data_IF_368021472778
#
_entry.id   IF_368021472778
#
_cell.length_a   1.000
_cell.length_b   1.000
_cell.length_c   1.000
_cell.angle_alpha   90.00
_cell.angle_beta   90.00
_cell.angle_gamma   90.00
#
_symmetry.space_group_name_H-M   'P 1'
#
loop_
_entity.id
_entity.type
_entity.pdbx_description
1 polymer ?
#
# COMPACT_ATOMS: atom_id res chain seq x y z
N UNK A 1 4.79 -24.99 -11.83
CA UNK A 1 3.86 -23.90 -11.36
C UNK A 1 2.57 -24.66 -10.92
N UNK A 2 2.41 -23.93 -9.39
CA UNK A 2 0.81 -24.88 -9.05
C UNK A 2 -0.11 -24.00 -9.57
N UNK A 3 -1.38 -25.27 -9.77
CA UNK A 3 -2.44 -24.40 -10.34
C UNK A 3 -3.30 -23.97 -9.21
N UNK A 4 -4.06 -23.27 -9.72
CA UNK A 4 -5.13 -22.29 -8.72
C UNK A 4 -6.50 -23.24 -7.68
N UNK A 5 -6.41 -24.24 -8.64
CA UNK A 5 -7.03 -25.87 -7.78
C UNK A 5 -6.25 -26.27 -6.25
N UNK A 6 -5.07 -26.36 -6.80
CA UNK A 6 -4.17 -27.11 -6.17
C UNK A 6 -3.61 -26.10 -4.65
N UNK A 7 -3.52 -25.04 -4.80
CA UNK A 7 -3.52 -23.86 -3.83
C UNK A 7 -4.99 -23.79 -2.72
N UNK A 8 -5.86 -24.00 -3.77
CA UNK A 8 -7.56 -23.92 -2.85
C UNK A 8 -7.17 -25.32 -2.47
N UNK A 9 -7.10 -26.32 -2.84
CA UNK A 9 -6.98 -27.62 -1.97
C UNK A 9 -6.15 -27.94 -0.74
N UNK A 10 -4.93 -27.31 -0.85
CA UNK A 10 -4.11 -27.61 0.20
C UNK A 10 -4.76 -26.08 1.14
N UNK A 11 -5.23 -25.32 0.90
CA UNK A 11 -5.99 -24.35 1.78
C UNK A 11 -7.20 -24.79 2.31
N UNK A 12 -7.94 -25.65 1.60
CA UNK A 12 -9.39 -26.34 2.22
C UNK A 12 -8.62 -27.68 3.43
N UNK A 13 -7.36 -28.20 2.93
CA UNK A 13 -6.40 -29.20 3.95
C UNK A 13 -6.54 -28.27 5.22
N UNK A 14 -5.61 -27.40 5.48
CA UNK A 14 -4.82 -26.44 5.90
C UNK A 14 -6.64 -25.87 6.85
N UNK A 15 -7.15 -25.19 6.76
CA UNK A 15 -8.23 -24.59 7.33
C UNK A 15 -9.06 -25.27 8.51
N UNK A 16 -9.10 -26.39 8.67
CA UNK A 16 -9.43 -27.25 9.60
C UNK A 16 -8.99 -26.84 11.53
N UNK A 17 -7.65 -26.55 11.00
CA UNK A 17 -6.79 -26.71 11.79
C UNK A 17 -6.08 -25.29 12.28
N UNK A 18 -6.95 -24.15 11.44
CA UNK A 18 -6.88 -23.06 11.69
C UNK A 18 -8.31 -22.26 12.74
N UNK A 19 -8.75 -23.01 13.36
CA UNK A 19 -9.97 -22.79 14.48
C UNK A 19 -9.37 -21.61 15.26
N UNK A 20 -8.78 -21.22 16.11
CA UNK A 20 -8.87 -20.75 16.90
C UNK A 20 -8.13 -19.61 15.79
N UNK A 21 -7.80 -19.26 15.17
CA UNK A 21 -6.93 -18.18 14.34
C UNK A 21 -8.31 -17.52 13.34
N UNK A 22 -7.77 -15.96 13.70
CA UNK A 22 -8.94 -15.41 12.70
C UNK A 22 -9.38 -15.83 11.14
N UNK A 23 -8.49 -16.41 10.86
CA UNK A 23 -8.57 -17.00 9.18
C UNK A 23 -9.31 -18.27 9.25
N UNK A 24 -9.58 -19.16 9.92
CA UNK A 24 -11.06 -19.79 9.92
C UNK A 24 -11.98 -19.08 10.21
N UNK A 25 -12.58 -18.12 10.51
CA UNK A 25 -13.58 -17.41 11.09
C UNK A 25 -13.89 -16.54 9.85
N UNK A 26 -12.83 -15.59 9.18
CA UNK A 26 -12.67 -14.97 7.89
C UNK A 26 -13.03 -15.62 7.00
N UNK A 27 -12.26 -16.92 6.17
CA UNK A 27 -12.49 -17.79 4.98
C UNK A 27 -14.20 -18.19 5.11
N UNK A 28 -14.82 -18.63 6.20
CA UNK A 28 -15.98 -18.91 5.84
C UNK A 28 -17.18 -17.59 6.24
N UNK A 29 -16.59 -16.24 6.88
CA UNK A 29 -17.52 -15.08 6.30
C UNK A 29 -17.14 -14.70 4.84
N UNK A 30 -16.55 -15.00 4.48
CA UNK A 30 -16.19 -14.66 2.89
C UNK A 30 -16.67 -15.82 2.25
N UNK A 31 -16.79 -16.78 2.32
CA UNK A 31 -18.12 -17.73 1.62
C UNK A 31 -19.27 -17.64 1.80
N UNK A 32 -19.48 -17.14 2.81
CA UNK A 32 -21.13 -16.89 3.49
C UNK A 32 -21.21 -15.46 2.49
N UNK A 33 -20.69 -14.04 3.05
CA UNK A 33 -21.08 -13.00 2.94
C UNK A 33 -21.05 -12.31 0.85
N UNK A 34 -19.77 -13.00 0.22
CA UNK A 34 -19.86 -12.90 -0.96
C UNK A 34 -20.85 -13.69 -1.77
N UNK A 35 -20.40 -15.02 -1.41
CA UNK A 35 -20.95 -16.43 -2.45
C UNK A 35 -22.23 -16.85 -1.48
N UNK A 36 -22.84 -16.67 -0.76
CA UNK A 36 -23.53 -17.36 0.03
C UNK A 36 -23.68 -18.22 0.31
N UNK A 37 -23.00 -19.08 0.67
CA UNK A 37 -22.07 -20.50 0.91
C UNK A 37 -21.83 -20.67 2.76
N UNK A 38 -23.12 -21.66 2.82
CA UNK A 38 -22.88 -21.74 4.44
C UNK A 38 -21.83 -23.50 4.64
N UNK A 39 -21.23 -23.91 3.80
CA UNK A 39 -21.06 -25.07 3.83
C UNK A 39 -19.49 -24.34 4.61
N UNK A 40 -18.99 -25.88 5.63
CA UNK A 40 -17.92 -25.65 6.55
C UNK A 40 -16.47 -25.94 4.89
N UNK A 41 -15.43 -24.94 4.79
CA UNK A 41 -14.46 -25.36 3.95
C UNK A 41 -13.35 -26.17 4.61
N UNK A 42 -13.34 -28.09 3.90
CA UNK A 42 -12.72 -28.92 4.92
C UNK A 42 -12.28 -29.68 3.13
N UNK A 43 -11.14 -31.10 3.20
CA UNK A 43 -11.30 -31.74 1.96
C UNK A 43 -11.81 -31.84 1.35
N UNK A 44 -13.64 -32.40 2.10
CA UNK A 44 -14.52 -33.23 1.83
C UNK A 44 -15.16 -32.23 0.51
N UNK A 45 -15.32 -30.97 1.26
CA UNK A 45 -16.31 -29.89 0.85
C UNK A 45 -15.53 -29.09 -0.56
N UNK A 46 -13.75 -29.18 -0.23
CA UNK A 46 -13.31 -28.21 -1.10
C UNK A 46 -13.34 -27.59 -2.55
N UNK A 47 -13.79 -29.06 -3.38
CA UNK A 47 -14.27 -29.07 -4.87
C UNK A 47 -15.66 -28.38 -4.86
N UNK A 48 -16.59 -28.89 -4.33
CA UNK A 48 -17.92 -28.41 -4.40
C UNK A 48 -17.86 -26.85 -4.16
N UNK A 49 -17.36 -26.29 -3.16
CA UNK A 49 -17.00 -25.02 -3.45
C UNK A 49 -16.38 -24.13 -3.54
N UNK A 50 -14.78 -24.88 -4.35
CA UNK A 50 -14.29 -24.69 -5.91
C UNK A 50 -15.06 -24.04 -6.88
N UNK A 51 -15.83 -25.35 -7.05
CA UNK A 51 -16.53 -25.14 -8.25
C UNK A 51 -17.71 -23.75 -8.27
N UNK A 52 -18.76 -23.83 -7.58
CA UNK A 52 -19.80 -22.99 -6.87
C UNK A 52 -19.25 -21.34 -6.77
N UNK A 53 -17.63 -21.70 -6.28
CA UNK A 53 -17.07 -20.10 -6.02
C UNK A 53 -17.14 -19.63 -8.05
N UNK A 54 -16.14 -20.45 -8.08
CA UNK A 54 -16.19 -19.99 -9.75
C UNK A 54 -17.40 -19.75 -10.82
N UNK A 55 -18.16 -20.64 -10.63
CA UNK A 55 -19.60 -20.37 -11.60
C UNK A 55 -19.64 -19.30 -11.25
N UNK A 56 -19.83 -18.46 -9.72
CA UNK A 56 -20.63 -17.08 -9.47
C UNK A 56 -19.60 -15.91 -10.28
N UNK A 57 -18.07 -16.66 -10.08
CA UNK A 57 -16.96 -15.48 -10.13
C UNK A 57 -16.98 -14.92 -11.52
N UNK A 58 -17.38 -15.83 -12.87
CA UNK A 58 -17.75 -15.68 -13.80
C UNK A 58 -18.76 -14.88 -14.30
N UNK A 59 -19.29 -14.44 -13.48
CA UNK A 59 -20.88 -13.47 -13.59
C UNK A 59 -20.53 -11.76 -13.73
N UNK A 60 -21.03 -11.10 -14.38
CA UNK A 60 -20.60 -9.84 -14.10
C UNK A 60 -20.71 -9.48 -12.82
N UNK A 61 -21.79 -9.41 -12.09
CA UNK A 61 -22.40 -8.54 -10.18
C UNK A 61 -20.79 -9.37 -9.74
N UNK A 62 -20.09 -10.37 -9.86
CA UNK A 62 -19.32 -10.57 -9.05
C UNK A 62 -17.32 -9.76 -9.43
N UNK A 63 -17.91 -9.46 -10.77
CA UNK A 63 -16.56 -8.45 -11.54
C UNK A 63 -16.45 -7.63 -9.76
N UNK A 64 -15.13 -7.11 -9.66
CA UNK A 64 -14.47 -6.24 -8.90
C UNK A 64 -15.52 -5.01 -8.75
N UNK A 65 -15.59 -4.69 -9.81
CA UNK A 65 -16.82 -2.90 -9.65
C UNK A 65 -18.02 -3.62 -9.37
N UNK A 66 -18.88 -4.89 -10.00
CA UNK A 66 -19.99 -5.43 -9.09
C UNK A 66 -20.12 -5.84 -7.71
N UNK A 67 -18.81 -6.27 -7.22
CA UNK A 67 -18.56 -6.47 -5.54
C UNK A 67 -18.77 -5.20 -4.85
N UNK A 68 -18.20 -3.77 -5.48
CA UNK A 68 -18.03 -2.99 -4.69
C UNK A 68 -19.94 -2.64 -5.14
N UNK A 69 -20.98 -2.46 -6.01
CA UNK A 69 -22.05 -1.92 -6.09
C UNK A 69 -22.74 -2.71 -4.61
N UNK A 70 -22.45 -4.06 -5.02
CA UNK A 70 -23.27 -5.00 -3.92
C UNK A 70 -23.02 -4.68 -2.40
N UNK A 71 -21.82 -4.46 -2.26
CA UNK A 71 -21.68 -3.78 -0.39
C UNK A 71 -21.71 -2.19 -0.79
N UNK A 72 -22.67 -1.71 -1.71
CA UNK A 72 -22.54 -0.40 -1.58
C UNK A 72 -21.45 0.72 -1.24
N UNK A 73 -20.47 0.23 -1.72
CA UNK A 73 -18.95 0.82 -1.47
C UNK A 73 -19.62 2.24 -1.99
N UNK A 74 -18.89 3.48 -1.55
CA UNK A 74 -19.47 4.90 -1.77
C UNK A 74 -17.22 4.97 -2.72
N UNK A 75 -16.82 4.76 -1.82
CA UNK A 75 -15.02 5.08 -1.99
C UNK A 75 -14.00 4.15 -1.90
N UNK A 76 -13.18 3.92 -2.79
CA UNK A 76 -11.85 3.29 -2.41
C UNK A 76 -10.83 4.21 -2.30
N UNK A 77 -10.04 3.57 -1.14
CA UNK A 77 -8.86 4.08 -1.03
C UNK A 77 -8.11 3.47 -1.42
N UNK A 78 -7.05 3.34 -2.44
CA UNK A 78 -5.89 2.48 -2.49
C UNK A 78 -4.62 2.88 -1.43
N UNK A 79 -3.38 1.79 -1.61
CA UNK A 79 -2.34 2.47 -1.22
C UNK A 79 -1.26 2.12 -2.48
N UNK A 80 -1.06 3.57 -2.12
CA UNK A 80 0.00 4.49 -3.48
C UNK A 80 1.35 4.72 -2.96
N UNK A 81 2.32 4.79 -3.67
CA UNK A 81 3.84 4.81 -3.53
C UNK A 81 3.63 6.30 -3.98
N UNK A 82 4.61 7.03 -3.48
CA UNK A 82 5.18 8.71 -4.13
C UNK A 82 5.36 8.81 -5.51
N UNK A 83 5.92 7.23 -6.28
CA UNK A 83 6.22 7.52 -7.49
C UNK A 83 5.48 6.59 -8.56
N UNK A 84 3.99 6.06 -8.08
CA UNK A 84 3.34 5.60 -9.05
C UNK A 84 2.45 6.99 -9.78
N UNK A 85 2.64 6.50 -10.71
CA UNK A 85 1.72 7.28 -12.10
C UNK A 85 0.32 7.47 -11.61
N UNK A 86 -0.34 7.02 -10.71
CA UNK A 86 -2.19 7.03 -10.55
C UNK A 86 -2.96 6.60 -11.88
N UNK A 87 -2.06 6.08 -13.24
CA UNK A 87 -2.89 6.07 -14.29
C UNK A 87 -4.35 5.04 -13.95
N UNK A 88 -4.30 4.43 -13.33
CA UNK A 88 -5.79 3.82 -12.63
C UNK A 88 -6.24 4.44 -12.57
N UNK A 89 -6.02 5.19 -11.29
CA UNK A 89 -7.52 6.43 -10.67
C UNK A 89 -7.95 7.23 -11.89
N UNK A 90 -7.26 7.80 -12.65
CA UNK A 90 -7.43 8.59 -13.59
C UNK A 90 -8.49 7.94 -14.72
N UNK A 91 -7.78 6.61 -15.53
CA UNK A 91 -8.66 6.06 -16.36
C UNK A 91 -9.88 5.50 -15.59
N UNK A 92 -10.19 5.02 -14.36
CA UNK A 92 -11.61 4.52 -13.42
C UNK A 92 -12.18 5.98 -13.80
N UNK A 93 -11.75 7.19 -13.10
CA UNK A 93 -12.69 8.18 -13.26
C UNK A 93 -13.28 8.92 -14.31
N UNK A 94 -12.25 8.64 -15.25
CA UNK A 94 -12.67 9.36 -17.11
C UNK A 94 -13.61 8.08 -17.46
N UNK A 95 -13.81 7.08 -16.90
CA UNK A 95 -14.97 5.89 -17.65
C UNK A 95 -16.17 6.58 -16.72
N UNK A 96 -16.13 6.84 -15.87
CA UNK A 96 -17.58 7.31 -15.76
C UNK A 96 -18.08 5.95 -14.46
N UNK A 97 -17.52 5.81 -13.73
CA UNK A 97 -17.77 4.52 -12.64
C UNK A 97 -17.84 5.53 -11.50
N UNK A 98 -19.45 5.17 -10.90
CA UNK A 98 -19.72 5.79 -10.14
C UNK A 98 -19.00 6.06 -9.12
N UNK A 99 -17.91 4.94 -8.07
CA UNK A 99 -17.44 4.61 -7.03
C UNK A 99 -16.08 5.66 -7.15
N UNK A 100 -16.24 6.41 -5.96
CA UNK A 100 -14.60 7.19 -6.25
C UNK A 100 -13.48 5.95 -6.19
N UNK A 101 -12.59 6.33 -6.98
CA UNK A 101 -11.22 5.36 -6.51
C UNK A 101 -9.76 6.22 -6.21
N UNK A 102 -9.91 6.42 -5.02
CA UNK A 102 -8.83 7.79 -4.94
C UNK A 102 -7.23 7.49 -4.14
N UNK A 103 -6.58 8.24 -4.35
CA UNK A 103 -4.91 7.19 -3.86
C UNK A 103 -4.76 7.64 -2.37
N UNK A 104 -4.26 7.10 -1.64
CA UNK A 104 -3.71 7.23 0.03
C UNK A 104 -2.05 7.13 -0.34
N UNK A 105 -1.67 8.53 -0.04
CA UNK A 105 -0.27 8.34 0.27
C UNK A 105 0.37 7.80 1.45
N UNK A 106 1.61 6.94 0.42
CA UNK A 106 2.11 5.54 1.86
C UNK A 106 3.61 6.02 1.39
N UNK A 107 4.14 7.08 1.40
CA UNK A 107 5.88 7.09 1.21
C UNK A 107 6.98 6.41 2.06
N UNK A 108 6.58 5.28 2.46
CA UNK A 108 7.37 4.27 3.27
C UNK A 108 8.97 3.96 2.63
N UNK A 109 8.75 3.57 1.59
CA UNK A 109 9.81 3.21 0.12
C UNK A 109 11.14 4.89 0.37
N UNK A 110 10.41 5.87 1.10
CA UNK A 110 11.35 7.19 0.96
C UNK A 110 11.99 7.44 2.42
N UNK A 111 11.54 6.16 3.15
CA UNK A 111 13.01 6.02 4.75
C UNK A 111 13.37 4.52 4.55
N UNK A 112 13.01 4.15 3.41
CA UNK A 112 13.68 2.21 3.53
C UNK A 112 15.18 2.61 3.30
N UNK A 113 16.32 2.82 4.61
CA UNK A 113 17.78 2.50 3.60
C UNK A 113 18.53 1.76 4.71
N UNK A 114 17.90 0.69 4.82
CA UNK A 114 18.59 -0.27 5.05
C UNK A 114 19.39 -0.63 4.10
N UNK A 115 19.14 -0.93 2.60
CA UNK A 115 19.70 -1.56 1.57
C UNK A 115 20.20 -0.23 0.54
N UNK A 116 21.67 0.34 0.39
CA UNK A 116 21.85 1.32 -0.06
C UNK A 116 21.58 1.10 -1.75
N UNK A 117 21.80 0.11 -1.98
CA UNK A 117 21.47 0.09 -3.48
C UNK A 117 19.85 0.30 -3.94
N UNK A 118 18.93 -0.43 -3.13
CA UNK A 118 17.10 -0.01 -3.45
C UNK A 118 16.99 1.01 -2.91
N UNK A 119 17.58 1.97 -1.96
CA UNK A 119 17.35 3.34 -1.83
C UNK A 119 17.79 4.24 -3.05
N UNK A 120 19.40 4.12 -3.36
CA UNK A 120 19.33 4.90 -4.29
C UNK A 120 18.36 4.54 -5.86
N UNK A 121 18.03 3.36 -6.03
CA UNK A 121 17.02 3.25 -7.50
C UNK A 121 15.68 3.82 -7.02
N UNK A 122 15.11 3.75 -5.67
CA UNK A 122 14.12 4.60 -5.45
C UNK A 122 13.86 6.20 -5.85
N UNK A 123 15.42 6.96 -4.82
CA UNK A 123 15.73 7.84 -5.09
C UNK A 123 15.86 8.66 -6.51
N UNK A 124 16.06 7.68 -7.68
CA UNK A 124 16.51 8.27 -8.43
C UNK A 124 15.09 7.74 -9.48
N UNK A 125 14.71 6.99 -9.17
CA UNK A 125 12.95 6.72 -9.94
C UNK A 125 11.72 8.25 -9.23
N UNK A 126 12.68 8.44 -7.96
CA UNK A 126 11.70 9.51 -7.58
C UNK A 126 11.39 11.01 -8.43
N UNK A 127 12.93 11.23 -8.89
CA UNK A 127 13.97 11.90 -9.62
C UNK A 127 13.01 12.26 -10.84
N UNK A 128 13.08 10.54 -11.29
CA UNK A 128 12.20 11.24 -12.87
C UNK A 128 11.01 11.33 -12.88
N UNK A 129 10.27 10.74 -12.02
CA UNK A 129 8.99 10.85 -11.87
C UNK A 129 8.27 12.14 -11.24
N UNK A 130 9.54 13.21 -10.04
CA UNK A 130 8.80 14.19 -9.92
C UNK A 130 10.00 15.30 -11.06
N UNK A 131 10.42 15.15 -11.84
CA UNK A 131 11.26 16.32 -12.44
C UNK A 131 12.12 16.75 -11.68
N UNK A 132 12.70 16.81 -10.79
CA UNK A 132 13.36 16.97 -9.50
C UNK A 132 15.06 16.73 -9.49
N UNK A 133 15.99 17.24 -9.78
CA UNK A 133 17.07 16.47 -9.82
C UNK A 133 17.41 16.45 -7.99
N UNK A 134 17.90 15.34 -8.20
CA UNK A 134 17.61 14.98 -6.58
C UNK A 134 19.70 14.61 -6.24
N UNK A 135 20.41 15.94 -5.48
CA UNK A 135 21.58 15.88 -5.70
C UNK A 135 22.02 15.59 -3.36
N UNK A 136 20.35 15.80 -2.97
CA UNK A 136 21.19 16.14 -1.44
C UNK A 136 19.94 15.82 -0.90
N UNK A 137 19.61 15.44 0.45
CA UNK A 137 18.22 15.62 1.30
C UNK A 137 17.18 16.83 0.87
N UNK A 138 17.23 17.83 0.78
CA UNK A 138 16.30 18.61 0.24
C UNK A 138 16.18 18.70 -0.83
N UNK A 139 16.96 18.60 -1.58
CA UNK A 139 16.14 18.37 -3.06
C UNK A 139 15.36 16.92 -3.05
N UNK A 140 15.61 15.94 -2.27
CA UNK A 140 14.40 14.51 -2.17
C UNK A 140 13.19 14.85 -1.28
N UNK A 141 13.47 16.11 -0.87
CA UNK A 141 12.65 16.45 0.20
C UNK A 141 11.26 17.37 -0.70
N UNK A 142 11.53 17.90 -1.17
CA UNK A 142 11.39 18.94 -2.80
C UNK A 142 10.41 17.69 -3.52
N UNK A 143 11.58 16.85 -4.25
CA UNK A 143 10.94 15.76 -5.15
C UNK A 143 9.02 15.38 -4.64
N UNK A 144 9.46 14.58 -3.41
CA UNK A 144 8.02 14.27 -2.45
C UNK A 144 7.52 15.26 -2.14
N UNK A 145 7.55 15.87 -2.02
CA UNK A 145 6.40 17.86 -1.96
C UNK A 145 5.38 17.85 -3.31
N UNK A 146 6.82 17.97 -4.36
CA UNK A 146 5.70 17.95 -5.69
C UNK A 146 4.95 16.99 -5.86
N UNK A 147 5.41 15.40 -5.69
CA UNK A 147 4.59 14.29 -5.54
C UNK A 147 3.54 13.95 -4.61
N UNK A 148 3.46 14.89 -3.48
CA UNK A 148 2.33 14.71 -2.22
C UNK A 148 1.36 16.11 -3.56
N UNK A 149 1.56 16.83 -4.00
CA UNK A 149 0.89 17.90 -4.80
C UNK A 149 -0.09 17.08 -5.82
N UNK A 150 0.62 16.43 -6.56
CA UNK A 150 0.15 15.83 -7.35
C UNK A 150 -0.68 14.57 -6.79
N UNK A 151 -0.56 14.06 -5.41
CA UNK A 151 -1.71 13.86 -4.98
C UNK A 151 -2.63 14.05 -4.73
N UNK A 152 -2.67 14.97 -3.91
CA UNK A 152 -3.63 16.18 -3.61
C UNK A 152 -4.63 16.48 -4.91
N UNK A 153 -4.16 16.67 -6.15
CA UNK A 153 -4.59 17.12 -7.35
C UNK A 153 -5.64 15.63 -8.11
N UNK A 154 -5.12 14.87 -7.66
CA UNK A 154 -5.81 13.17 -8.17
C UNK A 154 -6.54 13.23 -7.13
N UNK A 155 -6.95 13.65 -6.19
CA UNK A 155 -8.04 13.16 -4.73
C UNK A 155 -7.85 13.00 -3.96
N UNK A 156 -6.05 12.69 -3.34
CA UNK A 156 -5.21 12.39 -2.13
C UNK A 156 -5.80 13.36 -1.12
N UNK A 157 -6.76 12.03 0.08
CA UNK A 157 -6.60 12.84 1.27
C UNK A 157 -6.43 12.01 2.43
N UNK A 158 -5.97 10.96 2.28
CA UNK A 158 -5.08 9.97 3.51
C UNK A 158 -3.89 9.79 3.01
N UNK A 159 -3.27 9.47 4.17
CA UNK A 159 -1.78 8.80 4.63
C UNK A 159 -1.89 7.57 5.03
N UNK A 160 -1.06 6.47 4.51
CA UNK A 160 -0.86 5.25 5.45
C UNK A 160 0.25 5.24 5.65
N UNK A 161 0.85 3.69 6.28
CA UNK A 161 2.05 3.90 6.86
C UNK A 161 2.57 2.44 7.31
N UNK A 162 3.22 1.44 6.81
CA UNK A 162 3.69 0.05 7.67
C UNK A 162 4.64 0.41 8.56
N UNK A 163 4.18 0.55 9.31
CA UNK A 163 5.29 1.43 10.62
C UNK A 163 5.11 -0.08 11.16
N UNK A 164 6.45 -1.05 11.44
CA UNK A 164 7.19 -2.19 11.94
C UNK A 164 7.37 -2.30 13.39
N UNK A 165 8.06 -0.67 14.08
CA UNK A 165 8.11 -0.29 15.22
C UNK A 165 8.42 0.93 15.00
N UNK A 166 7.86 2.03 16.72
CA UNK A 166 8.25 2.98 16.76
C UNK A 166 9.10 4.13 16.40
N UNK A 167 9.79 4.74 15.62
CA UNK A 167 10.93 5.71 15.53
C UNK A 167 10.75 6.54 16.46
N UNK A 168 11.32 6.92 16.99
CA UNK A 168 11.52 8.30 18.14
C UNK A 168 13.06 8.38 18.26
N UNK A 169 14.00 8.02 17.19
CA UNK A 169 15.43 8.83 17.91
C UNK A 169 15.13 10.17 18.08
N UNK A 170 16.35 10.76 18.85
CA UNK A 170 16.84 12.19 19.03
C UNK A 170 17.89 12.37 17.36
N UNK A 171 17.64 12.94 16.71
CA UNK A 171 18.12 13.87 15.61
C UNK A 171 18.46 15.40 15.65
N UNK A 172 19.71 15.50 14.70
CA UNK A 172 19.53 17.22 14.01
C UNK A 172 19.96 17.10 12.85
N UNK A 173 19.39 18.16 11.97
CA UNK A 173 18.94 17.93 10.14
C UNK A 173 20.22 17.98 9.86
N UNK A 174 21.79 17.92 10.54
CA UNK A 174 23.30 18.20 9.78
C UNK A 174 23.26 16.33 9.90
N UNK A 175 22.77 15.66 10.88
CA UNK A 175 23.16 14.08 10.76
C UNK A 175 22.10 13.33 9.66
N UNK A 176 20.81 14.10 9.80
CA UNK A 176 20.03 13.55 8.47
C UNK A 176 20.73 13.41 7.04
N UNK A 177 21.13 14.71 6.88
CA UNK A 177 21.79 15.08 5.63
C UNK A 177 23.10 14.38 5.27
N UNK A 178 23.78 13.93 6.94
CA UNK A 178 25.03 13.38 6.16
C UNK A 178 24.72 11.80 6.22
N UNK A 179 23.78 11.57 6.55
CA UNK A 179 23.09 10.10 6.82
C UNK A 179 22.63 10.11 5.11
N UNK A 180 21.55 10.82 4.40
CA UNK A 180 21.38 10.81 3.31
C UNK A 180 22.61 10.45 2.61
N UNK A 181 23.45 11.61 2.42
CA UNK A 181 24.27 11.74 1.51
C UNK A 181 25.50 10.19 1.42
N UNK A 182 25.54 9.60 3.06
CA UNK A 182 25.63 8.52 2.72
C UNK A 182 25.34 7.45 2.22
N UNK A 183 23.93 6.97 2.70
CA UNK A 183 23.35 6.18 1.92
C UNK A 183 23.17 6.21 0.68
N UNK A 184 23.05 7.50 0.28
CA UNK A 184 22.91 7.59 -1.47
C UNK A 184 24.44 7.35 -1.83
N UNK A 185 25.38 7.77 -1.47
CA UNK A 185 26.73 7.51 -2.31
C UNK A 185 26.76 5.77 -2.06
N UNK A 186 25.83 5.05 -1.73
CA UNK A 186 26.47 3.79 -1.84
C UNK A 186 26.67 3.35 -0.38
N UNK A 187 27.04 3.43 0.38
CA UNK A 187 27.53 2.92 1.57
C UNK A 187 26.39 2.56 2.39
N UNK A 188 26.66 1.58 3.18
CA UNK A 188 25.72 1.18 4.32
C UNK A 188 25.85 1.64 5.98
N UNK A 189 24.31 1.77 6.44
CA UNK A 189 24.27 2.60 7.53
C UNK A 189 24.55 1.98 8.66
N UNK A 190 24.85 2.12 9.94
CA UNK A 190 24.45 1.84 11.25
C UNK A 190 22.94 1.77 11.34
N UNK A 191 22.59 0.75 12.60
CA UNK A 191 21.52 0.47 12.99
C UNK A 191 20.51 1.60 13.79
N UNK A 192 22.03 3.02 14.47
CA UNK A 192 21.20 3.91 15.12
C UNK A 192 20.85 4.97 13.79
N UNK A 193 21.94 4.78 12.52
CA UNK A 193 21.72 5.78 11.48
C UNK A 193 20.46 5.67 10.85
N UNK A 194 20.33 4.44 10.48
CA UNK A 194 18.84 4.02 10.12
C UNK A 194 17.77 4.27 10.96
N UNK A 195 17.59 4.13 12.33
CA UNK A 195 16.99 4.81 12.98
C UNK A 195 17.01 6.44 13.27
N UNK A 196 17.92 6.77 12.89
CA UNK A 196 17.57 8.56 13.25
C UNK A 196 17.03 8.65 11.64
N UNK A 197 17.04 8.18 10.91
CA UNK A 197 17.06 8.48 9.21
C UNK A 197 15.20 8.61 9.38
N UNK A 198 14.65 7.58 9.70
CA UNK A 198 13.25 6.81 9.96
C UNK A 198 12.69 7.79 10.58
N UNK A 199 13.49 7.92 12.15
CA UNK A 199 12.58 9.09 12.84
C UNK A 199 12.16 10.37 11.94
N UNK A 200 13.53 10.97 11.53
CA UNK A 200 12.97 12.10 10.73
C UNK A 200 12.31 12.55 9.60
N UNK A 201 11.95 11.40 8.88
CA UNK A 201 11.17 11.40 7.50
C UNK A 201 10.09 11.23 8.26
N UNK A 202 9.51 10.65 9.56
CA UNK A 202 7.83 10.21 10.00
C UNK A 202 7.66 11.48 10.52
N UNK A 203 8.34 12.41 10.78
CA UNK A 203 7.83 14.00 11.48
C UNK A 203 7.70 14.85 10.25
N UNK A 204 8.67 14.67 9.44
CA UNK A 204 8.57 14.93 7.99
C UNK A 204 6.90 15.01 7.48
N UNK A 205 6.64 13.70 7.23
CA UNK A 205 5.50 13.13 6.80
C UNK A 205 4.81 13.60 7.48
N UNK A 206 4.63 13.84 8.97
CA UNK A 206 3.50 14.11 9.70
C UNK A 206 3.25 16.04 9.73
N UNK A 207 4.31 16.51 9.32
CA UNK A 207 4.16 18.23 9.10
C UNK A 207 3.33 17.97 7.50
N UNK A 208 3.80 17.26 7.06
CA UNK A 208 2.71 17.33 5.54
C UNK A 208 1.50 17.17 5.62
N UNK A 209 0.65 16.34 6.36
CA UNK A 209 -0.44 15.58 6.66
C UNK A 209 -1.03 17.50 7.38
N UNK A 210 -0.43 17.88 8.79
CA UNK A 210 -0.90 18.63 8.93
C UNK A 210 -1.30 19.88 8.70
N UNK A 211 -0.35 20.19 7.24
CA UNK A 211 -0.72 21.27 6.75
C UNK A 211 -1.64 21.16 5.36
N UNK A 212 -2.16 20.24 5.21
CA UNK A 212 -3.09 19.78 4.26
C UNK A 212 -4.33 19.76 4.65
N UNK A 213 -4.45 19.75 5.97
CA UNK A 213 -5.94 19.59 6.76
C UNK A 213 -5.95 21.16 7.39
N UNK A 214 -4.70 22.05 7.21
CA UNK A 214 -4.87 23.17 7.69
C UNK A 214 -5.30 24.26 6.48
N UNK A 215 -5.21 23.82 5.68
CA UNK A 215 -5.39 24.80 4.08
C UNK A 215 -7.10 24.19 3.79
N UNK A 216 -7.97 23.54 5.11
CA UNK A 216 -9.29 23.42 4.17
C UNK A 216 -10.62 24.23 6.00
N UNK A 217 -9.57 24.92 6.31
CA UNK A 217 -10.83 25.52 7.71
C UNK A 217 -10.35 27.24 7.11
#
# INVERSE_FOLDING_TARGET
>A
DTTDWEKFEKWAETVPYTFRNPLYHWTHLELKTAFGINKILNPQTAREIYDECNEKLSQPEYSARGMMRRYHVEVVCTTDDPIDSLEYHIKTRESGFEIKMLPTWRPDKAMAVEVPADFRSYVEKLAEVSGVTISNFDDMIAALRKRHDFFAEQGCRLSDHGIEEFYAEDYTDAEIKAIFNKVYGGTELTKEEILKFKSAMLVIFGEKIGRASCRER
#
